data_IF_443894290511
#
_entry.id   IF_443894290511
#
_cell.length_a   1.000
_cell.length_b   1.000
_cell.length_c   1.000
_cell.angle_alpha   90.00
_cell.angle_beta   90.00
_cell.angle_gamma   90.00
#
_symmetry.space_group_name_H-M   'P 1'
#
loop_
_entity.id
_entity.type
_entity.pdbx_description
1 polymer ?
#
# COMPACT_ATOMS: atom_id res chain seq x y z
N UNK A 1 24.93 -22.90 11.30
CA UNK A 1 24.72 -22.14 10.24
C UNK A 1 23.33 -21.49 10.57
N UNK A 2 23.72 -19.75 10.97
CA UNK A 2 22.13 -19.14 11.65
C UNK A 2 21.86 -18.67 10.57
N UNK A 3 20.54 -18.90 10.20
CA UNK A 3 19.88 -18.35 8.97
C UNK A 3 18.92 -17.53 9.82
N UNK A 4 18.85 -15.94 9.11
CA UNK A 4 18.08 -14.90 9.76
C UNK A 4 16.92 -14.91 8.89
N UNK A 5 15.69 -14.46 9.41
CA UNK A 5 15.09 -13.69 8.27
C UNK A 5 15.42 -12.04 8.38
N UNK A 6 15.46 -11.97 7.05
CA UNK A 6 16.21 -10.80 6.28
C UNK A 6 15.10 -9.95 5.63
N UNK A 7 14.70 -8.82 6.18
CA UNK A 7 14.17 -8.14 5.04
C UNK A 7 14.61 -7.98 3.15
N UNK A 8 14.11 -8.12 2.50
CA UNK A 8 14.87 -8.01 0.87
C UNK A 8 15.47 -6.32 0.55
N UNK A 9 14.35 -5.56 1.42
CA UNK A 9 15.15 -4.09 1.41
C UNK A 9 16.24 -3.67 1.71
N UNK A 10 16.44 -4.66 2.72
CA UNK A 10 17.96 -4.34 3.62
C UNK A 10 18.99 -4.87 2.89
N UNK A 11 19.15 -5.77 1.90
CA UNK A 11 19.77 -6.45 1.16
C UNK A 11 20.01 -5.89 -0.17
N UNK A 12 18.68 -4.94 -0.59
CA UNK A 12 18.90 -4.10 -1.94
C UNK A 12 19.13 -2.63 -1.68
N UNK A 13 19.09 -2.02 -0.49
CA UNK A 13 19.56 -0.76 -0.07
C UNK A 13 20.74 0.22 -0.79
N UNK A 14 21.62 -0.72 -0.89
CA UNK A 14 22.90 -0.18 -1.14
C UNK A 14 24.42 -0.11 -0.10
N UNK A 15 23.72 -0.44 1.64
CA UNK A 15 24.21 -0.42 2.34
C UNK A 15 25.32 -1.81 2.57
N UNK A 16 25.19 -3.17 1.59
CA UNK A 16 25.68 -4.01 1.53
C UNK A 16 26.24 -4.51 0.07
N UNK A 17 27.46 -4.81 -0.12
CA UNK A 17 28.01 -5.67 -0.69
C UNK A 17 28.15 -6.79 -1.51
N UNK A 18 27.77 -7.26 -2.14
CA UNK A 18 27.83 -8.94 -2.36
C UNK A 18 28.55 -9.11 -3.33
N UNK A 19 29.95 -9.96 -2.86
CA UNK A 19 30.89 -10.90 -3.70
C UNK A 19 30.51 -12.03 -4.58
N UNK A 20 30.43 -12.07 -5.77
CA UNK A 20 30.34 -13.58 -6.05
C UNK A 20 31.83 -14.26 -6.20
N UNK A 21 32.64 -15.35 -5.76
CA UNK A 21 33.54 -16.05 -5.13
C UNK A 21 33.86 -15.99 -6.83
N UNK A 22 34.97 -16.33 -7.88
CA UNK A 22 35.61 -16.86 -8.77
C UNK A 22 35.01 -18.04 -9.50
N UNK A 23 34.89 -18.56 -8.25
CA UNK A 23 34.63 -20.39 -8.21
C UNK A 23 33.12 -20.50 -8.64
N UNK A 24 32.42 -19.42 -8.30
CA UNK A 24 30.97 -19.97 -9.02
C UNK A 24 30.83 -19.94 -10.03
N UNK A 25 29.60 -20.76 -10.66
CA UNK A 25 29.07 -20.90 -12.16
C UNK A 25 28.73 -19.97 -12.93
N UNK A 26 28.77 -19.79 -14.17
CA UNK A 26 28.27 -18.73 -14.68
C UNK A 26 26.66 -18.78 -14.40
N UNK A 27 25.81 -17.57 -14.37
CA UNK A 27 24.69 -17.36 -14.38
C UNK A 27 24.05 -17.70 -15.27
N UNK A 28 22.94 -18.85 -15.44
CA UNK A 28 22.38 -19.94 -16.21
C UNK A 28 20.69 -19.62 -16.04
N UNK A 29 20.24 -18.97 -15.42
CA UNK A 29 18.42 -18.34 -15.81
C UNK A 29 17.96 -17.71 -16.80
N UNK A 30 17.63 -18.68 -17.46
CA UNK A 30 16.94 -18.27 -18.91
C UNK A 30 15.93 -17.45 -18.73
N UNK A 31 15.21 -17.05 -19.77
CA UNK A 31 13.93 -16.02 -20.30
C UNK A 31 12.70 -16.45 -18.85
N UNK A 32 12.37 -17.55 -19.06
CA UNK A 32 11.10 -18.14 -18.00
C UNK A 32 11.92 -18.00 -16.35
N UNK A 33 12.87 -18.14 -16.24
CA UNK A 33 13.55 -17.79 -14.48
C UNK A 33 12.90 -16.72 -14.22
N UNK A 34 13.75 -15.81 -15.60
CA UNK A 34 13.35 -14.06 -15.02
C UNK A 34 12.42 -13.74 -14.93
N UNK A 35 11.23 -14.03 -15.95
CA UNK A 35 9.91 -13.62 -16.28
C UNK A 35 9.21 -14.27 -14.90
N UNK A 36 9.40 -15.62 -14.50
CA UNK A 36 8.88 -16.41 -12.91
C UNK A 36 9.49 -15.37 -11.76
N UNK A 37 10.95 -14.63 -11.67
CA UNK A 37 10.61 -13.80 -10.74
C UNK A 37 10.16 -12.56 -10.95
N UNK A 38 10.40 -11.63 -12.15
CA UNK A 38 9.20 -10.35 -12.09
C UNK A 38 7.63 -11.06 -12.08
N UNK A 39 7.30 -11.78 -12.50
CA UNK A 39 5.64 -12.02 -11.63
C UNK A 39 5.84 -11.92 -10.04
N UNK A 40 6.65 -12.71 -9.61
CA UNK A 40 7.39 -12.74 -8.64
C UNK A 40 7.22 -11.35 -7.83
N UNK A 41 8.07 -10.91 -8.04
CA UNK A 41 8.20 -9.55 -7.26
C UNK A 41 6.66 -8.50 -7.70
N UNK A 42 6.54 -8.92 -9.18
CA UNK A 42 4.80 -8.02 -9.20
C UNK A 42 3.29 -8.39 -8.56
N UNK A 43 4.09 -9.86 -7.63
CA UNK A 43 2.80 -10.37 -6.71
C UNK A 43 3.32 -10.38 -5.52
N UNK A 44 4.59 -9.49 -5.42
CA UNK A 44 4.53 -9.34 -4.24
C UNK A 44 3.97 -8.51 -3.60
N UNK A 45 3.85 -7.93 -2.10
CA UNK A 45 3.01 -7.44 -1.39
C UNK A 45 3.17 -5.65 -1.55
N UNK A 46 3.51 -5.25 -3.12
CA UNK A 46 3.34 -3.93 -3.76
C UNK A 46 3.11 -3.05 -3.07
N UNK A 47 1.57 -3.32 -2.94
CA UNK A 47 0.96 -2.43 -2.09
C UNK A 47 1.23 -2.64 -0.72
N UNK A 48 1.42 -3.44 0.25
CA UNK A 48 2.20 -3.18 1.72
C UNK A 48 3.35 -2.62 1.74
N UNK A 49 4.06 -2.49 0.24
CA UNK A 49 5.51 -1.95 0.69
C UNK A 49 5.10 -0.57 0.17
N UNK A 50 4.28 -0.16 -0.95
CA UNK A 50 4.15 1.54 -1.14
C UNK A 50 3.57 2.01 -0.02
N UNK A 51 1.93 1.40 0.53
CA UNK A 51 1.42 1.71 1.86
C UNK A 51 2.15 1.76 3.01
N UNK A 52 3.44 1.41 3.61
CA UNK A 52 4.33 1.23 4.30
C UNK A 52 5.62 2.37 4.14
N UNK A 53 5.86 2.62 2.88
CA UNK A 53 6.66 3.73 3.07
C UNK A 53 6.04 5.25 2.61
N UNK A 54 4.67 5.08 2.23
CA UNK A 54 3.82 6.58 2.59
C UNK A 54 3.45 6.98 3.71
N UNK A 55 3.12 5.86 4.63
CA UNK A 55 3.41 5.84 6.21
C UNK A 55 4.20 6.74 6.96
N UNK A 56 5.64 6.03 6.68
CA UNK A 56 6.68 6.29 7.03
C UNK A 56 7.29 7.27 6.86
N UNK A 57 7.26 8.17 5.77
CA UNK A 57 7.77 8.85 4.85
C UNK A 57 7.61 10.68 5.64
N UNK A 58 8.91 10.72 6.18
CA UNK A 58 8.92 11.89 7.35
C UNK A 58 8.97 11.82 8.43
N UNK A 59 9.10 10.24 8.86
CA UNK A 59 8.52 9.88 10.47
C UNK A 59 9.78 9.21 11.02
N UNK A 60 10.55 9.79 11.67
CA UNK A 60 10.99 9.74 12.97
C UNK A 60 11.38 8.57 13.52
N UNK A 61 10.00 8.25 13.89
CA UNK A 61 10.10 7.34 15.04
C UNK A 61 8.94 6.12 13.81
N UNK A 62 9.27 4.92 12.82
CA UNK A 62 9.09 4.40 11.91
C UNK A 62 8.32 3.59 12.93
N UNK A 63 7.06 3.27 12.21
CA UNK A 63 5.91 2.02 12.54
C UNK A 63 6.69 0.73 11.69
N UNK A 64 6.46 -0.56 12.53
CA UNK A 64 6.62 -1.55 11.61
C UNK A 64 4.94 -2.08 11.12
N UNK A 65 5.21 -2.29 10.17
CA UNK A 65 3.62 -2.52 9.34
C UNK A 65 3.58 -3.73 8.94
N UNK A 66 4.23 -5.01 9.72
CA UNK A 66 4.63 -6.07 9.22
C UNK A 66 2.75 -6.96 9.72
N UNK A 67 2.61 -6.20 10.93
CA UNK A 67 1.39 -6.63 11.56
C UNK A 67 -0.25 -6.11 10.85
N UNK A 68 0.49 -5.50 10.12
CA UNK A 68 -1.17 -5.13 9.13
C UNK A 68 -1.52 -5.50 8.04
N UNK A 69 -2.88 -5.38 7.67
CA UNK A 69 -3.28 -5.59 6.50
C UNK A 69 -3.80 -4.90 5.85
N UNK A 70 -4.42 -4.72 4.63
CA UNK A 70 -4.78 -3.84 3.56
C UNK A 70 -6.08 -3.94 4.12
N UNK A 71 -6.34 -2.56 4.37
CA UNK A 71 -8.02 -2.18 4.42
C UNK A 71 -8.20 -1.62 2.81
N UNK A 72 -9.80 -1.71 2.40
CA UNK A 72 -10.29 -1.01 1.13
C UNK A 72 -11.46 -0.38 2.25
N UNK A 73 -11.10 1.08 1.62
CA UNK A 73 -12.17 2.10 2.69
C UNK A 73 -13.12 1.42 2.24
N UNK A 74 -13.65 2.20 0.53
CA UNK A 74 -15.26 1.69 0.19
C UNK A 74 -14.47 0.04 -0.44
N UNK A 75 -15.68 -1.07 0.51
CA UNK A 75 -15.48 -2.47 0.44
C UNK A 75 -15.36 -3.13 -0.88
N UNK A 76 -15.10 -4.52 -0.82
CA UNK A 76 -14.41 -4.84 -2.28
C UNK A 76 -16.11 -5.82 -2.41
N UNK A 77 -16.85 -6.07 -1.40
CA UNK A 77 -17.60 -7.13 -2.17
C UNK A 77 -18.93 -6.27 -2.79
N UNK A 78 -19.18 -7.05 -3.50
CA UNK A 78 -20.25 -6.73 -5.27
C UNK A 78 -21.50 -6.78 -4.96
N UNK A 79 -22.57 -6.82 -3.65
CA UNK A 79 -23.35 -6.11 -2.91
C UNK A 79 -22.94 -5.28 -1.76
N UNK A 80 -22.43 -4.81 -2.31
CA UNK A 80 -21.80 -3.11 -1.22
C UNK A 80 -23.57 -2.90 -1.00
N UNK A 81 -23.76 -2.17 0.61
CA UNK A 81 -24.76 -1.93 1.23
C UNK A 81 -25.34 -0.39 0.49
N UNK A 82 -26.41 -0.13 0.94
CA UNK A 82 -27.18 0.90 0.02
C UNK A 82 -26.44 2.26 0.48
N UNK A 83 -26.05 2.30 1.74
CA UNK A 83 -25.16 3.81 1.93
C UNK A 83 -23.76 4.14 1.23
N UNK A 84 -23.81 2.71 0.79
CA UNK A 84 -22.06 3.03 -0.50
C UNK A 84 -22.81 3.38 -1.53
N UNK A 85 -23.87 2.78 -2.11
CA UNK A 85 -24.60 3.39 -3.22
C UNK A 85 -24.49 4.52 -3.38
N UNK A 86 -25.15 4.98 -2.05
CA UNK A 86 -26.04 6.87 -1.66
C UNK A 86 -24.54 7.68 -2.06
N UNK A 87 -23.63 7.09 -1.35
CA UNK A 87 -21.91 7.84 -0.87
C UNK A 87 -21.57 8.08 -2.40
N UNK A 88 -21.38 6.95 -3.90
CA UNK A 88 -21.07 7.00 -4.48
C UNK A 88 -22.09 7.06 -5.93
N UNK A 89 -23.66 7.34 -5.75
CA UNK A 89 -24.16 7.76 -6.61
C UNK A 89 -25.00 6.81 -7.50
N UNK A 90 -25.83 7.54 -8.80
CA UNK A 90 -25.95 6.81 -9.59
C UNK A 90 -24.92 5.49 -10.40
N UNK A 91 -23.45 6.21 -10.64
CA UNK A 91 -22.83 5.35 -11.27
C UNK A 91 -21.82 4.47 -10.06
N UNK A 92 -22.29 3.83 -9.11
CA UNK A 92 -21.32 3.31 -8.18
C UNK A 92 -20.62 2.27 -8.70
N UNK A 93 -21.48 1.86 -9.45
CA UNK A 93 -20.78 0.49 -9.85
C UNK A 93 -19.62 0.63 -10.73
N UNK A 94 -19.49 1.92 -11.61
CA UNK A 94 -18.45 1.84 -12.58
C UNK A 94 -17.33 2.33 -11.53
N UNK A 95 -17.85 3.41 -10.62
CA UNK A 95 -16.50 4.04 -9.49
C UNK A 95 -16.25 2.93 -8.82
N UNK A 96 -16.92 1.94 -8.08
CA UNK A 96 -16.52 0.81 -7.62
C UNK A 96 -15.32 0.48 -8.27
N UNK A 97 -15.81 -0.29 -9.21
CA UNK A 97 -14.46 -1.36 -10.38
C UNK A 97 -13.30 -0.51 -10.78
N UNK A 98 -13.39 1.21 -11.05
CA UNK A 98 -12.77 1.76 -10.99
C UNK A 98 -11.72 2.30 -10.36
N UNK A 99 -11.94 2.02 -9.36
CA UNK A 99 -11.20 2.69 -7.85
C UNK A 99 -10.85 1.39 -7.33
N UNK A 100 -11.77 0.97 -7.19
CA UNK A 100 -11.85 -0.53 -5.86
C UNK A 100 -9.99 -1.19 -5.23
N UNK A 101 -9.58 -1.33 -6.37
CA UNK A 101 -7.94 -1.21 -6.01
C UNK A 101 -7.28 -0.37 -6.25
N UNK A 102 -7.62 0.89 -6.42
CA UNK A 102 -6.53 2.51 -6.81
C UNK A 102 -5.75 2.53 -4.98
N UNK A 103 -4.56 3.62 -5.41
CA UNK A 103 -4.19 3.82 -4.11
C UNK A 103 -4.70 4.60 -2.89
N UNK A 104 -5.84 5.23 -3.64
CA UNK A 104 -6.58 6.46 -2.91
C UNK A 104 -7.35 6.15 -1.85
N UNK A 105 -8.41 4.90 -2.49
CA UNK A 105 -8.49 3.76 -1.89
C UNK A 105 -8.17 2.30 -0.98
N UNK A 106 -6.96 2.53 -1.01
CA UNK A 106 -6.35 1.00 0.38
C UNK A 106 -5.55 1.98 1.19
N UNK A 107 -5.71 0.93 2.47
CA UNK A 107 -4.76 1.90 3.64
C UNK A 107 -4.42 0.58 4.53
N UNK A 108 -3.39 0.75 5.34
CA UNK A 108 -3.25 -0.13 6.44
C UNK A 108 -4.12 -0.08 7.94
N UNK A 109 -4.43 -1.07 8.11
CA UNK A 109 -5.06 -1.52 9.22
C UNK A 109 -5.00 -3.09 10.18
N UNK A 110 -4.72 -2.41 11.67
CA UNK A 110 -4.77 -3.73 12.14
C UNK A 110 -6.04 -4.34 12.58
N UNK A 111 -7.25 -3.59 12.43
CA UNK A 111 -8.36 -3.58 12.77
C UNK A 111 -9.28 -4.25 11.75
N UNK A 112 -9.16 -4.89 10.50
CA UNK A 112 -9.39 -5.16 9.21
C UNK A 112 -11.01 -5.93 9.44
N UNK A 113 -11.03 -7.15 10.32
CA UNK A 113 -12.09 -7.92 10.74
C UNK A 113 -13.27 -7.00 11.43
N UNK A 114 -13.06 -5.92 12.42
CA UNK A 114 -14.07 -5.28 13.13
C UNK A 114 -14.21 -4.04 12.19
N UNK A 115 -13.41 -3.37 11.05
CA UNK A 115 -14.07 -2.84 9.70
C UNK A 115 -14.50 -3.66 9.05
N UNK A 116 -14.76 -4.62 8.02
CA UNK A 116 -15.31 -5.06 7.06
C UNK A 116 -16.50 -4.30 5.95
N UNK A 117 -17.24 -4.79 5.91
CA UNK A 117 -17.95 -3.88 5.04
C UNK A 117 -19.31 -2.90 5.78
N UNK A 118 -18.63 -2.29 6.81
CA UNK A 118 -19.52 -1.69 7.55
C UNK A 118 -19.68 0.01 6.58
N UNK A 119 -20.48 0.84 6.68
CA UNK A 119 -20.28 1.91 5.98
C UNK A 119 -19.07 3.24 6.62
N UNK A 120 -18.84 4.18 5.44
CA UNK A 120 -17.59 4.86 5.96
C UNK A 120 -17.69 5.64 7.52
N UNK A 121 -18.80 5.94 7.66
CA UNK A 121 -18.70 6.55 9.09
C UNK A 121 -18.84 5.32 10.37
N UNK A 122 -19.23 4.29 9.80
CA UNK A 122 -19.21 3.04 10.98
C UNK A 122 -17.28 3.38 11.05
N UNK A 123 -16.58 2.60 9.65
CA UNK A 123 -15.16 2.47 9.85
C UNK A 123 -14.70 3.81 10.71
N UNK A 124 -15.01 4.82 10.46
CA UNK A 124 -14.30 6.38 11.29
C UNK A 124 -14.44 5.82 12.99
N UNK A 125 -15.36 5.39 13.09
CA UNK A 125 -15.72 5.04 14.68
C UNK A 125 -15.96 4.10 15.56
N UNK A 126 -15.82 2.98 14.84
CA UNK A 126 -15.33 1.89 15.30
C UNK A 126 -14.26 1.43 16.32
N UNK A 127 -14.32 0.79 17.21
CA UNK A 127 -13.35 0.23 18.23
C UNK A 127 -12.07 -0.07 16.94
N UNK A 128 -11.01 0.65 17.32
CA UNK A 128 -9.44 0.35 15.65
C UNK A 128 -9.58 1.26 14.52
N UNK A 129 -11.18 1.96 14.88
CA UNK A 129 -11.19 2.83 13.47
C UNK A 129 -10.36 3.95 13.25
N UNK A 130 -10.66 4.56 12.15
CA UNK A 130 -9.62 5.35 10.81
C UNK A 130 -9.52 6.75 12.13
N UNK A 131 -10.35 7.08 13.42
CA UNK A 131 -10.39 8.21 14.02
C UNK A 131 -9.58 7.52 15.54
N UNK A 132 -9.02 6.19 15.75
CA UNK A 132 -8.39 5.87 16.75
C UNK A 132 -6.89 5.61 16.26
N UNK A 133 -7.10 5.33 15.00
CA UNK A 133 -5.76 4.74 14.50
C UNK A 133 -4.59 5.50 14.76
N UNK A 134 -3.18 5.04 14.46
CA UNK A 134 -1.98 5.69 15.06
C UNK A 134 -1.26 6.46 13.61
N UNK A 135 -1.72 5.86 12.70
CA UNK A 135 -1.44 5.93 11.29
C UNK A 135 -1.22 7.12 10.36
N UNK A 136 -0.51 7.94 9.89
CA UNK A 136 -0.11 9.03 9.69
C UNK A 136 -0.95 8.83 8.16
N UNK A 137 -0.83 7.76 7.01
CA UNK A 137 -1.54 7.41 5.90
C UNK A 137 -3.19 7.60 6.50
N UNK A 138 -3.86 7.43 7.40
CA UNK A 138 -5.12 7.89 7.83
C UNK A 138 -5.46 9.00 8.22
N UNK A 139 -4.43 10.09 8.18
CA UNK A 139 -4.70 11.26 8.77
C UNK A 139 -5.50 12.00 7.58
N UNK A 140 -5.94 11.81 6.07
CA UNK A 140 -6.65 11.96 5.27
C UNK A 140 -7.87 11.50 5.63
N UNK A 141 -8.44 10.54 6.08
CA UNK A 141 -9.21 9.71 5.40
C UNK A 141 -10.35 10.11 6.93
N UNK A 142 -9.54 10.48 8.33
CA UNK A 142 -10.36 10.97 9.80
C UNK A 142 -10.81 12.68 9.07
N UNK A 143 -10.27 13.21 7.96
CA UNK A 143 -10.94 14.53 8.11
C UNK A 143 -12.15 14.37 7.20
N UNK A 144 -12.41 13.04 6.51
CA UNK A 144 -13.73 13.58 5.43
C UNK A 144 -15.11 13.18 6.23
N UNK A 145 -15.56 13.68 5.60
CA UNK A 145 -17.47 13.22 6.10
C UNK A 145 -17.78 11.76 5.28
N UNK A 146 -17.66 12.00 3.71
CA UNK A 146 -17.77 10.91 2.98
C UNK A 146 -17.34 10.30 1.87
N UNK A 147 -17.00 9.43 1.62
CA UNK A 147 -16.20 8.79 0.93
C UNK A 147 -16.65 8.17 -0.71
N UNK A 148 -16.80 9.19 -1.54
CA UNK A 148 -17.18 9.37 -2.64
C UNK A 148 -16.04 9.40 -4.25
N UNK A 149 -16.27 9.54 -5.27
CA UNK A 149 -14.83 9.57 -6.62
C UNK A 149 -14.15 10.61 -6.08
N UNK A 150 -14.81 12.03 -5.55
CA UNK A 150 -13.81 12.88 -5.58
C UNK A 150 -12.82 12.74 -4.42
N UNK A 151 -13.27 11.97 -3.44
CA UNK A 151 -12.23 11.77 -2.19
C UNK A 151 -11.41 11.07 -2.26
N UNK A 152 -11.42 9.97 -3.34
CA UNK A 152 -10.68 9.14 -3.63
C UNK A 152 -9.85 9.56 -4.63
N UNK A 153 -10.03 10.35 -5.53
CA UNK A 153 -9.30 10.51 -6.05
C UNK A 153 -8.27 11.99 -5.75
N UNK A 154 -8.44 12.93 -4.91
CA UNK A 154 -7.68 13.76 -4.03
C UNK A 154 -7.02 13.01 -2.88
N UNK A 155 -7.48 12.11 -2.56
CA UNK A 155 -6.61 11.14 -1.54
C UNK A 155 -5.73 10.22 -2.74
N UNK A 156 -5.54 10.49 -3.99
CA UNK A 156 -4.45 9.40 -4.35
C UNK A 156 -3.77 10.39 -5.37
N UNK A 157 -4.37 11.63 -5.26
CA UNK A 157 -3.21 12.68 -5.58
C UNK A 157 -2.12 13.51 -4.47
N UNK A 158 -2.89 13.28 -3.76
CA UNK A 158 -1.97 14.00 -2.33
C UNK A 158 -0.67 12.32 -2.09
N UNK A 159 -1.33 11.17 -2.13
CA UNK A 159 -0.41 10.09 -2.02
C UNK A 159 0.18 9.74 -3.44
N UNK A 160 0.41 10.38 -4.28
CA UNK A 160 1.00 10.52 -5.70
C UNK A 160 2.25 11.67 -5.15
N UNK A 161 2.04 12.98 -4.73
CA UNK A 161 2.80 13.83 -4.57
C UNK A 161 3.89 13.36 -3.27
N UNK A 162 3.64 12.30 -2.30
CA UNK A 162 3.94 11.92 -1.68
C UNK A 162 5.32 10.91 -2.10
N UNK A 163 4.42 10.01 -2.99
CA UNK A 163 4.98 8.87 -3.64
C UNK A 163 6.10 9.09 -4.50
N UNK A 164 6.37 10.52 -5.23
CA UNK A 164 7.26 11.10 -6.04
C UNK A 164 8.55 11.96 -5.28
N UNK A 165 8.11 11.93 -3.84
CA UNK A 165 8.98 12.35 -2.79
C UNK A 165 10.14 10.85 -2.63
N UNK A 166 9.59 10.26 -2.46
CA UNK A 166 9.99 8.65 -1.72
C UNK A 166 10.90 8.32 -2.87
N UNK A 167 10.42 8.00 -4.17
CA UNK A 167 10.70 7.35 -5.24
C UNK A 167 11.18 8.17 -5.99
N UNK A 168 12.14 9.16 -5.94
CA UNK A 168 12.69 10.25 -6.64
C UNK A 168 13.78 9.43 -7.76
N UNK A 169 13.93 9.88 -9.33
CA UNK A 169 14.94 9.85 -10.38
C UNK A 169 15.67 9.78 -9.72
N UNK A 170 17.03 8.74 -9.54
CA UNK A 170 18.30 9.16 -9.05
C UNK A 170 19.28 10.10 -10.08
N UNK A 171 19.63 10.91 -9.47
CA UNK A 171 20.54 11.82 -10.40
C UNK A 171 21.90 11.25 -10.80
N UNK A 172 21.95 10.85 -12.01
CA UNK A 172 23.18 10.41 -12.75
C UNK A 172 24.51 11.40 -12.88
N UNK A 173 25.53 11.51 -12.08
CA UNK A 173 26.77 11.87 -12.11
C UNK A 173 26.82 12.35 -13.77
N UNK A 174 27.00 13.01 -14.81
CA UNK A 174 27.52 13.73 -15.98
C UNK A 174 29.00 13.28 -15.65
N UNK A 175 29.20 12.47 -16.27
CA UNK A 175 31.12 11.87 -16.54
C UNK A 175 31.06 13.17 -17.55
#
# INVERSE_FOLDING_TARGET
MEANKGNFYKILNGNMQFIIPVYQRYYSWEREQCKRLWKDIYNMRTRNFILSHLENFNNKEPIITENYTIEHIMPQNEKINNHWKEALGQNWKEIQKKYLHTIGNLTLTAYNSEMSDKSFQEKLNTKGGFIESGLKINNFIRKQNKWNEETIQNRAKELAKIASKIWSYPELPIN
#
